data_IF_824698393562
#
_entry.id   IF_824698393562
#
_cell.length_a   1.000
_cell.length_b   1.000
_cell.length_c   1.000
_cell.angle_alpha   90.00
_cell.angle_beta   90.00
_cell.angle_gamma   90.00
#
_symmetry.space_group_name_H-M   'P 1'
#
loop_
_entity.id
_entity.type
_entity.pdbx_description
1 polymer ?
#
# COMPACT_ATOMS: atom_id res chain seq x y z
N UNK A 1 -5.31 -31.17 -11.29
CA UNK A 1 -6.51 -30.70 -11.05
C UNK A 1 -7.34 -30.74 -9.89
N UNK A 2 -7.24 -29.33 -9.42
CA UNK A 2 -8.26 -29.22 -8.23
C UNK A 2 -9.08 -27.69 -8.52
N UNK A 3 -10.18 -28.42 -8.72
CA UNK A 3 -11.55 -27.61 -8.40
C UNK A 3 -11.88 -27.25 -7.17
N UNK A 4 -11.42 -26.45 -6.58
CA UNK A 4 -11.99 -25.61 -5.16
C UNK A 4 -13.21 -25.02 -5.22
N UNK A 5 -13.90 -25.69 -4.85
CA UNK A 5 -15.58 -25.29 -4.77
C UNK A 5 -15.50 -24.31 -4.20
N UNK A 6 -16.03 -23.07 -4.65
CA UNK A 6 -16.27 -21.48 -4.12
C UNK A 6 -17.73 -22.65 -3.56
N UNK A 7 -17.87 -22.42 -2.09
CA UNK A 7 -19.46 -21.73 -1.79
C UNK A 7 -19.36 -20.30 -1.64
N UNK A 8 -20.14 -19.85 -2.23
CA UNK A 8 -20.87 -18.25 -1.99
C UNK A 8 -21.63 -18.06 -0.80
N UNK A 9 -20.63 -18.00 0.09
CA UNK A 9 -21.36 -17.79 1.57
C UNK A 9 -20.87 -16.47 1.95
N UNK A 10 -22.30 -15.18 1.92
CA UNK A 10 -21.50 -13.71 2.41
C UNK A 10 -21.38 -12.90 1.77
N UNK A 11 -20.81 -12.99 0.32
CA UNK A 11 -20.33 -11.30 -0.88
C UNK A 11 -21.41 -10.91 -0.51
N UNK A 12 -22.85 -11.22 -0.53
CA UNK A 12 -23.76 -10.35 -1.28
C UNK A 12 -24.63 -9.36 0.18
N UNK A 13 -23.92 -9.34 1.64
CA UNK A 13 -23.53 -8.57 2.46
C UNK A 13 -22.66 -7.18 2.26
N UNK A 14 -21.49 -7.19 1.75
CA UNK A 14 -20.49 -6.65 1.26
C UNK A 14 -20.63 -5.75 0.81
N UNK A 15 -21.72 -6.00 -0.85
CA UNK A 15 -21.72 -5.39 -1.72
C UNK A 15 -22.74 -4.26 -1.44
N UNK A 16 -23.88 -5.09 -0.37
CA UNK A 16 -24.46 -3.87 0.17
C UNK A 16 -24.28 -2.59 0.96
N UNK A 17 -23.33 -3.09 1.68
CA UNK A 17 -22.31 -1.96 2.44
C UNK A 17 -21.75 -1.14 1.31
N UNK A 18 -21.40 -1.00 0.81
CA UNK A 18 -20.70 -0.18 -0.29
C UNK A 18 -21.77 1.02 -1.30
N UNK A 19 -22.85 0.24 -1.61
CA UNK A 19 -24.03 1.08 -2.18
C UNK A 19 -24.03 1.65 -1.39
N UNK A 20 -24.72 1.62 0.18
CA UNK A 20 -24.79 2.67 1.18
C UNK A 20 -23.74 3.81 1.71
N UNK A 21 -22.26 3.13 1.54
CA UNK A 21 -21.39 4.21 2.22
C UNK A 21 -20.82 4.96 0.90
N UNK A 22 -21.03 4.48 -0.62
CA UNK A 22 -21.43 5.60 -1.64
C UNK A 22 -22.05 6.96 -1.56
N UNK A 23 -23.43 6.55 -1.00
CA UNK A 23 -24.07 7.28 -1.47
C UNK A 23 -24.63 8.61 0.01
N UNK A 24 -24.27 8.01 1.40
CA UNK A 24 -23.49 9.13 2.48
C UNK A 24 -22.15 9.81 2.24
N UNK A 25 -21.12 9.36 0.97
CA UNK A 25 -19.82 9.96 0.66
C UNK A 25 -20.15 11.32 -0.03
N UNK A 26 -20.97 10.71 -0.95
CA UNK A 26 -21.46 11.82 -1.86
C UNK A 26 -22.41 13.49 -1.50
N UNK A 27 -23.26 13.18 -0.24
CA UNK A 27 -23.81 13.87 0.51
C UNK A 27 -22.56 15.02 1.63
N UNK A 28 -21.56 14.65 2.00
CA UNK A 28 -20.94 14.54 3.17
C UNK A 28 -19.25 15.84 2.20
N UNK A 29 -19.58 14.89 1.24
CA UNK A 29 -18.55 16.11 0.24
C UNK A 29 -18.67 17.73 0.04
N UNK A 30 -20.27 17.31 -0.40
CA UNK A 30 -20.65 18.29 -0.66
C UNK A 30 -21.13 19.64 -0.11
N UNK A 31 -20.51 19.69 1.51
CA UNK A 31 -20.47 20.46 1.87
C UNK A 31 -18.65 21.07 2.47
N UNK A 32 -18.26 20.69 2.04
CA UNK A 32 -16.81 20.99 2.16
C UNK A 32 -16.41 21.73 1.30
N UNK A 33 -16.68 21.62 0.14
CA UNK A 33 -16.16 22.91 -0.99
C UNK A 33 -16.24 24.37 -0.89
N UNK A 34 -15.95 24.90 0.27
CA UNK A 34 -15.54 26.32 0.33
C UNK A 34 -14.91 27.35 -0.96
N UNK A 35 -15.63 28.12 -1.61
CA UNK A 35 -15.62 28.73 -2.80
C UNK A 35 -14.11 29.06 -2.64
N UNK A 36 -13.23 28.63 -2.33
CA UNK A 36 -11.49 28.63 -2.61
C UNK A 36 -10.77 27.88 -2.62
N UNK A 37 -11.46 26.37 -3.11
CA UNK A 37 -10.27 25.84 -3.72
C UNK A 37 -10.21 26.09 -5.14
N UNK A 38 -9.08 26.43 -4.88
CA UNK A 38 -8.17 26.81 -6.46
C UNK A 38 -8.62 25.38 -6.70
N UNK A 39 -8.99 24.87 -8.28
CA UNK A 39 -9.31 23.70 -9.07
C UNK A 39 -7.81 23.74 -9.45
N UNK A 40 -6.76 22.48 -8.50
CA UNK A 40 -6.08 22.01 -8.90
C UNK A 40 -5.81 21.64 -10.29
N UNK A 41 -4.44 22.07 -10.99
CA UNK A 41 -4.61 21.74 -12.29
C UNK A 41 -4.99 20.26 -12.75
N UNK A 42 -5.63 19.62 -13.38
CA UNK A 42 -6.08 18.57 -13.92
C UNK A 42 -4.60 18.28 -14.80
N UNK A 43 -3.81 18.37 -15.05
CA UNK A 43 -2.64 18.35 -16.17
C UNK A 43 -1.84 18.23 -14.84
N UNK A 44 -1.70 17.73 -13.63
CA UNK A 44 -0.67 17.05 -12.60
C UNK A 44 -0.10 16.13 -13.59
N UNK A 45 1.01 16.35 -14.21
CA UNK A 45 1.90 15.08 -14.58
C UNK A 45 2.07 14.11 -13.15
N UNK A 46 1.62 12.79 -13.37
CA UNK A 46 1.92 11.93 -12.30
C UNK A 46 3.47 12.07 -11.46
N UNK A 47 4.43 12.19 -12.52
CA UNK A 47 5.72 13.21 -12.43
C UNK A 47 5.51 14.19 -11.06
N UNK A 48 4.61 15.03 -10.92
CA UNK A 48 4.77 15.56 -10.02
C UNK A 48 4.07 15.09 -8.64
N UNK A 49 5.21 14.95 -7.81
CA UNK A 49 4.74 14.78 -6.46
C UNK A 49 3.61 14.79 -5.38
N UNK A 50 2.94 14.29 -5.15
CA UNK A 50 1.77 14.34 -4.06
C UNK A 50 2.18 14.42 -3.04
N UNK A 51 3.54 14.89 -2.58
CA UNK A 51 4.78 14.52 -1.18
C UNK A 51 4.05 15.83 0.01
N UNK A 52 3.65 17.30 -0.83
CA UNK A 52 2.86 18.08 0.33
C UNK A 52 2.00 17.04 0.87
N UNK A 53 1.05 16.31 -0.11
CA UNK A 53 -0.44 15.52 0.45
C UNK A 53 0.51 14.77 1.71
N UNK A 54 1.46 13.99 1.67
CA UNK A 54 2.04 12.92 2.47
C UNK A 54 3.02 13.70 3.67
N UNK A 55 3.47 14.89 3.26
CA UNK A 55 4.03 15.18 4.54
C UNK A 55 3.16 16.03 5.70
N UNK A 56 1.71 16.11 4.85
CA UNK A 56 0.36 17.19 6.00
C UNK A 56 0.19 15.74 6.37
N UNK A 57 -0.58 14.81 6.13
CA UNK A 57 -0.94 13.44 6.03
C UNK A 57 -0.38 12.73 7.41
N UNK A 58 1.02 13.08 7.33
CA UNK A 58 2.07 12.29 8.50
C UNK A 58 2.35 13.50 9.37
N UNK A 59 1.98 14.28 9.39
CA UNK A 59 2.18 15.60 10.36
C UNK A 59 0.63 15.73 10.97
N UNK A 60 -0.66 15.40 10.46
CA UNK A 60 -1.60 14.93 11.16
C UNK A 60 -1.28 14.37 12.24
N UNK A 61 -0.63 13.47 11.85
CA UNK A 61 -0.60 12.23 13.31
C UNK A 61 0.32 12.38 14.21
N UNK A 62 1.14 13.41 13.85
CA UNK A 62 2.29 14.31 15.27
C UNK A 62 1.16 15.19 15.95
N UNK A 63 0.52 13.92 17.04
CA UNK A 63 0.32 14.74 18.43
C UNK A 63 1.46 15.03 18.83
N UNK A 64 1.05 16.74 19.28
CA UNK A 64 2.48 17.78 20.35
C UNK A 64 2.32 17.15 21.63
N UNK A 65 1.39 16.39 21.89
CA UNK A 65 1.82 15.22 23.10
C UNK A 65 2.43 14.15 23.04
N UNK A 66 3.24 13.68 21.85
CA UNK A 66 4.29 12.42 21.44
C UNK A 66 5.53 13.53 21.39
N UNK A 67 5.93 14.48 21.57
CA UNK A 67 6.98 15.56 21.15
C UNK A 67 8.12 14.84 22.14
N UNK A 68 8.68 13.85 22.78
CA UNK A 68 9.60 13.65 23.16
C UNK A 68 9.78 12.00 22.15
N UNK A 69 10.20 12.39 21.27
CA UNK A 69 10.62 11.70 20.10
C UNK A 69 12.50 11.38 20.67
N UNK A 70 12.33 10.67 21.83
CA UNK A 70 13.82 10.50 21.85
C UNK A 70 14.75 10.34 21.52
N UNK A 71 15.99 10.59 21.76
CA UNK A 71 17.35 10.62 20.94
C UNK A 71 17.04 9.62 19.74
N UNK A 72 17.59 9.53 18.64
CA UNK A 72 17.21 8.57 17.13
C UNK A 72 18.17 7.34 17.50
N UNK A 73 17.87 6.16 17.33
CA UNK A 73 18.52 4.51 17.52
C UNK A 73 19.43 4.68 16.46
N UNK A 74 20.79 4.66 16.63
CA UNK A 74 21.82 3.86 15.92
C UNK A 74 21.30 2.26 15.70
N UNK A 75 21.19 1.74 14.59
CA UNK A 75 20.93 0.82 14.16
C UNK A 75 22.41 -0.30 14.24
N UNK A 76 22.58 -1.43 14.22
CA UNK A 76 23.93 -2.43 13.83
C UNK A 76 23.99 -2.23 12.59
N UNK A 77 24.89 -1.81 12.22
CA UNK A 77 25.56 -2.27 10.45
C UNK A 77 24.88 -3.41 10.02
N UNK A 78 23.85 -3.32 8.66
CA UNK A 78 23.24 -4.48 8.35
C UNK A 78 24.55 -5.16 7.93
N UNK A 79 24.57 -6.65 8.10
CA UNK A 79 25.47 -7.37 7.39
C UNK A 79 25.71 -7.45 5.65
N UNK A 80 27.17 -7.54 5.00
CA UNK A 80 26.82 -7.12 3.68
C UNK A 80 26.27 -8.20 3.17
N UNK A 81 25.29 -8.17 1.70
CA UNK A 81 24.88 -8.48 1.28
C UNK A 81 25.53 -8.75 -0.30
N UNK A 82 25.78 -9.66 -0.97
CA UNK A 82 25.40 -9.87 -2.24
C UNK A 82 24.38 -9.53 -3.07
N UNK A 83 24.92 -8.10 -4.14
CA UNK A 83 23.82 -7.86 -4.95
C UNK A 83 23.45 -8.92 -5.89
N UNK A 84 22.32 -9.54 -6.43
CA UNK A 84 21.84 -10.19 -7.61
C UNK A 84 21.66 -8.98 -8.46
N UNK A 85 22.38 -9.94 -9.47
CA UNK A 85 22.08 -9.28 -10.97
C UNK A 85 20.70 -8.98 -11.86
N UNK A 86 20.50 -8.61 -12.32
CA UNK A 86 19.69 -8.47 -13.47
C UNK A 86 18.62 -9.90 -13.75
N UNK A 87 19.51 -10.72 -14.26
CA UNK A 87 19.21 -12.23 -14.59
C UNK A 87 18.70 -13.47 -13.30
N UNK A 88 19.56 -12.99 -12.35
CA UNK A 88 19.01 -13.67 -11.03
C UNK A 88 17.77 -13.02 -10.25
N UNK A 89 17.64 -11.92 -10.56
CA UNK A 89 16.78 -11.00 -9.99
C UNK A 89 15.12 -11.64 -11.01
N UNK A 90 15.28 -11.46 -12.35
CA UNK A 90 13.91 -11.97 -13.28
C UNK A 90 14.14 -13.27 -13.04
N UNK A 91 14.97 -14.34 -12.64
CA UNK A 91 14.54 -15.42 -12.57
C UNK A 91 13.88 -15.54 -11.05
N UNK A 92 14.48 -15.06 -10.35
CA UNK A 92 13.51 -15.29 -8.83
C UNK A 92 12.39 -15.12 -8.99
N UNK A 93 12.25 -13.77 -9.47
CA UNK A 93 10.89 -12.80 -9.88
C UNK A 93 9.68 -13.41 -10.71
N UNK A 94 10.11 -14.66 -11.45
CA UNK A 94 9.54 -15.73 -12.41
C UNK A 94 9.13 -17.12 -12.01
N UNK A 95 10.11 -17.03 -10.36
CA UNK A 95 9.50 -18.47 -9.87
C UNK A 95 8.42 -18.38 -9.11
N UNK A 96 8.14 -19.29 -8.65
CA UNK A 96 6.43 -19.28 -7.75
C UNK A 96 7.08 -19.18 -6.73
N UNK A 97 6.06 -18.98 -5.79
CA UNK A 97 6.17 -18.65 -4.19
C UNK A 97 4.57 -19.68 -4.23
N UNK A 98 4.69 -20.65 -3.76
CA UNK A 98 3.34 -21.74 -3.24
C UNK A 98 2.73 -21.35 -2.13
N UNK A 99 1.77 -20.86 -2.00
CA UNK A 99 0.76 -20.41 -0.89
C UNK A 99 0.14 -21.88 -0.17
N UNK A 100 0.54 -22.16 1.39
CA UNK A 100 -0.48 -23.04 1.67
C UNK A 100 -1.92 -22.74 1.78
N UNK A 101 -3.20 -24.00 2.30
CA UNK A 101 -4.55 -23.32 2.55
C UNK A 101 -4.56 -22.17 3.75
N UNK A 102 -3.92 -23.13 4.88
CA UNK A 102 -3.96 -21.91 5.62
C UNK A 102 -3.89 -20.76 5.46
N UNK A 103 -2.34 -20.41 5.25
CA UNK A 103 -2.51 -19.14 4.73
C UNK A 103 -3.21 -17.97 3.84
N UNK A 104 -3.85 -18.30 2.61
CA UNK A 104 -4.78 -18.11 2.39
C UNK A 104 -6.05 -17.77 3.41
N UNK A 105 -6.48 -18.80 4.51
CA UNK A 105 -7.91 -18.70 5.35
C UNK A 105 -7.18 -17.80 6.00
N UNK A 106 -5.67 -17.31 6.64
CA UNK A 106 -5.53 -16.52 7.68
C UNK A 106 -5.57 -15.22 7.03
N UNK A 107 -5.19 -15.13 5.70
CA UNK A 107 -5.78 -13.47 5.21
C UNK A 107 -6.80 -13.37 4.76
N UNK A 108 -7.79 -14.19 4.18
CA UNK A 108 -8.95 -13.77 4.56
C UNK A 108 -9.71 -13.50 5.71
N UNK A 109 -9.43 -14.04 6.69
CA UNK A 109 -9.97 -14.09 8.13
C UNK A 109 -9.63 -12.54 9.05
N UNK A 110 -8.07 -12.61 8.63
CA UNK A 110 -7.53 -11.58 9.19
C UNK A 110 -6.90 -9.58 8.17
N UNK A 111 -7.23 -10.27 6.82
CA UNK A 111 -7.33 -9.28 5.98
C UNK A 111 -5.74 -8.65 5.48
N UNK A 112 -4.79 -9.69 6.53
CA UNK A 112 -3.22 -9.45 6.21
C UNK A 112 -3.07 -10.63 6.44
N UNK A 113 -1.60 -10.73 6.00
CA UNK A 113 -0.29 -12.12 6.18
C UNK A 113 0.82 -11.00 5.66
N UNK A 114 1.96 -11.86 6.27
CA UNK A 114 3.50 -11.30 6.45
C UNK A 114 4.25 -12.48 5.96
N UNK A 115 4.20 -12.69 4.88
CA UNK A 115 4.96 -14.12 4.29
C UNK A 115 6.88 -13.69 4.22
N UNK A 116 7.06 -14.64 5.30
CA UNK A 116 8.70 -15.19 4.70
C UNK A 116 9.33 -15.31 3.38
N UNK A 117 10.18 -15.11 3.72
CA UNK A 117 11.38 -15.22 2.67
C UNK A 117 10.81 -15.24 1.23
N UNK A 118 10.27 -14.10 1.06
CA UNK A 118 9.50 -14.11 -0.41
C UNK A 118 10.63 -13.34 -1.63
N UNK A 119 11.56 -12.39 -1.21
CA UNK A 119 12.82 -12.33 -1.89
C UNK A 119 13.73 -12.55 -0.99
N UNK A 120 14.79 -13.19 -1.80
CA UNK A 120 15.89 -13.54 -1.30
C UNK A 120 16.97 -11.96 -0.88
N UNK A 121 17.87 -12.23 0.00
CA UNK A 121 18.62 -10.99 0.34
C UNK A 121 19.44 -10.61 -0.41
N UNK A 122 20.03 -11.08 -1.58
CA UNK A 122 20.39 -10.43 -2.50
C UNK A 122 19.57 -9.69 -3.39
N UNK A 123 18.21 -10.06 -4.00
CA UNK A 123 16.58 -9.23 -4.52
C UNK A 123 16.63 -7.79 -3.55
N UNK A 124 16.60 -8.01 -2.34
CA UNK A 124 15.99 -7.22 -1.53
C UNK A 124 17.66 -6.04 -1.19
N UNK A 125 18.53 -6.52 -0.87
CA UNK A 125 19.65 -5.00 -1.12
C UNK A 125 19.59 -4.65 -2.69
N UNK A 126 19.39 -5.22 -3.64
CA UNK A 126 19.36 -4.47 -5.29
C UNK A 126 18.06 -3.99 -5.39
N UNK A 127 17.37 -4.26 -4.81
CA UNK A 127 15.65 -3.13 -4.66
C UNK A 127 16.03 -1.97 -3.96
N UNK A 128 16.65 -2.10 -2.80
CA UNK A 128 17.23 -0.88 -2.16
C UNK A 128 18.12 -0.04 -2.89
N UNK A 129 19.10 -0.62 -3.09
CA UNK A 129 19.74 0.58 -4.23
C UNK A 129 19.48 0.97 -5.03
N UNK A 130 18.22 0.98 -5.49
CA UNK A 130 17.57 1.59 -6.77
C UNK A 130 16.73 2.80 -6.34
N UNK A 131 16.05 2.18 -4.80
CA UNK A 131 14.89 2.89 -4.66
C UNK A 131 15.73 4.15 -3.95
N UNK A 132 17.02 3.85 -3.29
CA UNK A 132 17.45 5.04 -2.42
C UNK A 132 17.89 6.20 -3.59
N UNK A 133 18.61 5.34 -5.22
CA UNK A 133 19.10 5.94 -5.73
C UNK A 133 17.96 6.79 -6.28
N UNK A 134 16.42 6.77 -6.55
CA UNK A 134 15.53 7.13 -7.17
C UNK A 134 14.94 8.02 -6.59
N UNK A 135 14.95 7.54 -5.35
CA UNK A 135 13.74 8.79 -4.13
C UNK A 135 15.86 10.26 -4.06
N UNK A 136 16.48 9.99 -4.27
CA UNK A 136 17.76 10.77 -3.99
C UNK A 136 17.73 11.55 -4.81
N UNK A 137 17.73 11.23 -6.44
CA UNK A 137 17.05 11.83 -7.55
C UNK A 137 16.10 12.99 -7.37
N UNK A 138 15.38 12.27 -6.96
CA UNK A 138 13.86 13.04 -7.07
C UNK A 138 13.43 14.41 -5.38
N UNK A 139 13.94 13.47 -5.00
CA UNK A 139 14.42 14.79 -3.35
C UNK A 139 15.43 14.99 -2.80
N UNK A 140 16.64 15.13 -3.68
CA UNK A 140 17.39 15.96 -3.25
C UNK A 140 18.55 15.33 -2.03
N UNK A 141 19.01 13.99 -2.28
CA UNK A 141 20.05 13.64 -1.80
C UNK A 141 20.11 13.25 -0.73
N UNK A 142 19.53 13.36 0.37
CA UNK A 142 19.85 13.32 1.70
C UNK A 142 18.99 11.90 2.72
N UNK A 143 19.14 10.69 1.89
CA UNK A 143 18.37 9.76 2.30
C UNK A 143 19.87 9.43 3.70
N UNK A 144 20.76 9.93 3.71
CA UNK A 144 22.04 9.08 4.82
C UNK A 144 22.03 10.66 5.66
N UNK A 145 20.63 10.10 6.56
CA UNK A 145 21.03 10.83 8.13
C UNK A 145 20.85 12.49 8.46
N UNK A 146 20.28 13.05 7.32
CA UNK A 146 19.45 14.55 7.86
C UNK A 146 18.36 13.93 8.62
N UNK A 147 18.03 14.36 9.67
CA UNK A 147 16.59 14.48 10.75
C UNK A 147 15.86 15.26 9.42
N UNK A 148 15.09 14.84 8.81
CA UNK A 148 14.17 15.43 7.44
C UNK A 148 12.37 15.20 8.46
N UNK A 149 12.40 14.32 9.15
CA UNK A 149 10.93 14.15 9.47
C UNK A 149 9.90 14.20 8.82
N UNK A 150 10.52 13.40 7.18
CA UNK A 150 9.47 13.62 6.26
C UNK A 150 8.96 12.37 5.90
N UNK A 151 7.71 11.77 5.35
CA UNK A 151 7.69 10.59 4.58
C UNK A 151 7.56 11.35 3.12
N UNK A 152 8.59 10.14 2.25
CA UNK A 152 8.41 10.50 0.66
C UNK A 152 7.75 9.49 0.14
N UNK A 153 6.84 9.70 -1.05
CA UNK A 153 6.44 8.93 -1.74
C UNK A 153 6.80 9.11 -3.23
N UNK A 154 7.06 8.04 -3.74
CA UNK A 154 7.12 8.35 -5.32
C UNK A 154 6.83 7.37 -6.17
N UNK A 155 5.69 7.92 -6.77
CA UNK A 155 5.12 6.62 -7.71
C UNK A 155 5.04 6.12 -9.63
N UNK A 156 4.82 4.99 -9.71
CA UNK A 156 4.83 5.09 -11.33
C UNK A 156 6.30 4.64 -11.85
N UNK A 157 7.22 4.65 -10.82
CA UNK A 157 8.21 3.72 -11.31
C UNK A 157 8.65 2.93 -12.51
N UNK A 158 7.86 2.44 -12.60
CA UNK A 158 7.73 1.23 -13.39
C UNK A 158 7.77 1.35 -15.08
N UNK A 159 6.81 2.68 -14.80
CA UNK A 159 7.17 3.22 -16.26
C UNK A 159 8.66 3.49 -16.98
N UNK A 160 9.22 4.12 -16.42
CA UNK A 160 10.56 4.61 -16.43
C UNK A 160 11.89 3.72 -16.21
N UNK A 161 11.43 3.13 -15.18
CA UNK A 161 12.74 2.30 -14.61
C UNK A 161 12.81 0.54 -14.74
N UNK A 162 13.76 0.13 -15.81
CA UNK A 162 13.19 -1.65 -15.93
C UNK A 162 13.67 -2.47 -15.05
N UNK A 163 14.28 -1.96 -13.51
CA UNK A 163 14.63 -2.94 -12.58
C UNK A 163 13.43 -3.11 -11.86
N UNK A 164 13.05 -1.44 -11.47
CA UNK A 164 11.72 -1.29 -10.56
C UNK A 164 10.47 -1.92 -11.34
N UNK A 165 10.40 -1.98 -12.74
CA UNK A 165 9.32 -2.93 -13.29
C UNK A 165 9.85 -4.17 -13.11
N UNK A 166 10.63 -4.96 -12.89
CA UNK A 166 10.59 -6.40 -12.60
C UNK A 166 10.02 -6.67 -11.86
N UNK A 167 10.38 -5.78 -10.50
CA UNK A 167 9.43 -6.00 -9.33
C UNK A 167 8.27 -5.89 -8.66
N UNK A 168 7.47 -4.77 -9.61
CA UNK A 168 6.03 -4.55 -9.99
C UNK A 168 5.08 -5.35 -10.72
N UNK A 169 5.82 -5.60 -11.87
CA UNK A 169 4.89 -6.62 -12.54
C UNK A 169 5.63 -8.09 -12.53
N UNK A 170 5.91 -8.78 -11.46
CA UNK A 170 6.48 -9.72 -11.18
C UNK A 170 5.75 -11.01 -10.77
N UNK A 171 5.78 -11.58 -11.65
CA UNK A 171 4.57 -12.76 -11.97
C UNK A 171 4.46 -13.94 -10.31
N UNK A 172 5.64 -13.63 -9.57
CA UNK A 172 5.71 -14.32 -8.22
C UNK A 172 4.55 -13.35 -7.00
N UNK A 173 4.85 -12.20 -7.84
CA UNK A 173 4.04 -11.27 -6.68
C UNK A 173 2.51 -11.16 -6.52
N UNK A 174 2.31 -11.03 -8.39
CA UNK A 174 0.90 -11.42 -8.82
C UNK A 174 0.20 -12.45 -8.56
N UNK A 175 0.95 -13.45 -8.79
CA UNK A 175 0.22 -14.83 -8.11
C UNK A 175 0.18 -14.90 -6.64
N UNK A 176 0.69 -14.81 -5.79
CA UNK A 176 0.68 -14.42 -4.52
C UNK A 176 -0.81 -13.69 -4.13
N UNK A 177 -0.89 -12.60 -4.79
CA UNK A 177 -2.16 -11.65 -4.80
C UNK A 177 -3.13 -11.96 -5.14
N UNK A 178 -3.58 -12.46 -6.52
CA UNK A 178 -4.70 -13.37 -7.11
C UNK A 178 -4.85 -14.65 -6.09
N UNK A 179 -3.77 -15.36 -5.57
CA UNK A 179 -4.20 -16.49 -4.58
C UNK A 179 -4.99 -16.00 -3.35
N UNK A 180 -4.60 -15.11 -2.67
CA UNK A 180 -4.77 -14.18 -1.55
C UNK A 180 -6.19 -13.89 -1.59
N UNK A 181 -6.87 -12.98 -2.97
CA UNK A 181 -7.85 -12.03 -3.02
C UNK A 181 -8.66 -13.83 -3.58
N UNK A 182 -8.41 -14.97 -4.01
CA UNK A 182 -9.13 -15.77 -4.78
C UNK A 182 -10.06 -15.38 -6.16
N UNK A 183 -8.55 -14.87 -6.49
CA UNK A 183 -9.35 -14.45 -8.53
C UNK A 183 -8.19 -14.97 -8.86
N UNK A 184 -8.87 -15.26 -10.53
CA UNK A 184 -8.08 -15.88 -11.40
C UNK A 184 -6.88 -15.16 -11.98
N UNK A 185 -7.05 -13.54 -12.00
CA UNK A 185 -6.49 -12.59 -12.48
C UNK A 185 -6.49 -11.34 -12.01
N UNK A 186 -5.11 -10.63 -12.06
CA UNK A 186 -4.85 -9.55 -10.98
C UNK A 186 -4.23 -8.69 -12.59
N UNK A 187 -4.66 -7.01 -11.99
CA UNK A 187 -4.13 -5.78 -12.72
C UNK A 187 -3.07 -5.38 -12.00
N UNK A 188 -2.35 -4.40 -11.96
CA UNK A 188 -1.59 -3.30 -10.99
C UNK A 188 -2.67 -2.42 -11.03
N UNK A 189 -2.52 -1.79 -10.37
CA UNK A 189 -3.17 -0.21 -10.29
C UNK A 189 -1.90 0.53 -9.93
N UNK A 190 -0.89 0.15 -9.40
CA UNK A 190 0.35 1.13 -9.31
C UNK A 190 1.36 0.50 -8.22
N UNK A 191 2.18 1.25 -8.72
CA UNK A 191 3.59 1.05 -7.48
C UNK A 191 4.00 2.59 -6.77
N UNK A 192 4.49 2.49 -5.86
CA UNK A 192 5.09 3.42 -4.92
C UNK A 192 5.76 3.12 -3.94
N UNK A 193 7.17 3.99 -4.21
CA UNK A 193 8.45 3.91 -2.81
C UNK A 193 8.14 4.78 -1.98
N UNK A 194 8.31 4.25 -0.64
CA UNK A 194 7.46 4.88 0.76
C UNK A 194 8.68 4.79 1.42
N UNK A 195 9.05 6.37 1.51
CA UNK A 195 10.07 6.04 2.23
C UNK A 195 9.67 7.06 4.17
N UNK A 196 10.13 6.45 4.97
CA UNK A 196 9.32 7.05 6.08
C UNK A 196 11.02 7.91 6.61
N UNK A 197 11.45 8.81 6.55
CA UNK A 197 12.93 9.41 7.09
C UNK A 197 12.78 9.15 8.80
N UNK A 198 14.48 9.31 8.79
CA UNK A 198 14.62 9.35 11.01
C UNK A 198 13.79 10.78 10.88
N UNK A 199 13.17 10.22 12.26
CA UNK A 199 12.30 11.20 13.10
C UNK A 199 10.89 11.15 12.39
N UNK A 200 10.44 10.79 11.62
CA UNK A 200 9.48 11.39 10.86
C UNK A 200 8.21 10.44 11.31
N UNK A 201 7.11 10.98 11.80
CA UNK A 201 6.32 10.44 12.73
C UNK A 201 5.34 9.41 12.18
N UNK A 202 4.43 8.87 13.18
CA UNK A 202 3.72 7.85 13.01
C UNK A 202 2.52 7.69 11.71
N UNK A 203 2.12 7.30 10.85
CA UNK A 203 0.96 7.22 10.11
C UNK A 203 -0.05 6.87 11.00
N UNK A 204 -1.09 7.33 10.23
CA UNK A 204 -2.58 7.09 11.02
C UNK A 204 -3.42 5.64 10.81
N UNK A 205 -4.15 5.45 11.75
CA UNK A 205 -5.00 4.52 11.30
C UNK A 205 -5.74 4.63 9.89
N UNK A 206 -5.65 4.05 9.40
CA UNK A 206 -6.64 4.20 7.92
C UNK A 206 -6.62 2.91 7.00
N UNK A 207 -7.65 2.63 6.73
CA UNK A 207 -7.99 1.68 5.38
C UNK A 207 -7.24 2.21 3.58
N UNK A 208 -7.29 1.73 2.67
CA UNK A 208 -6.65 1.79 1.27
C UNK A 208 -7.71 2.25 0.43
N UNK A 209 -8.84 1.69 0.98
CA UNK A 209 -10.15 1.62 -0.32
C UNK A 209 -10.48 3.19 -0.32
N UNK A 210 -10.08 3.78 0.11
CA UNK A 210 -10.25 5.33 0.18
C UNK A 210 -9.67 5.99 -1.09
N UNK A 211 -8.54 5.23 -1.35
CA UNK A 211 -7.65 5.80 -2.34
C UNK A 211 -7.98 5.13 -3.62
N UNK A 212 -8.55 4.21 -4.15
CA UNK A 212 -8.94 3.22 -5.10
C UNK A 212 -10.27 3.75 -5.85
N UNK A 213 -10.61 4.07 -6.92
CA UNK A 213 -11.53 4.39 -7.26
C UNK A 213 -12.59 2.95 -7.82
N UNK A 214 -12.13 1.95 -7.41
CA UNK A 214 -12.51 0.74 -7.76
C UNK A 214 -13.90 0.50 -7.13
N UNK A 215 -14.81 -0.39 -8.07
CA UNK A 215 -15.82 -0.91 -7.57
C UNK A 215 -15.91 -2.45 -7.25
N UNK A 216 -15.10 -2.83 -6.52
CA UNK A 216 -14.57 -3.96 -6.11
C UNK A 216 -13.69 -3.71 -4.49
N UNK A 217 -13.76 -4.84 -3.89
CA UNK A 217 -13.15 -5.16 -2.77
C UNK A 217 -11.47 -6.08 -2.92
N UNK A 218 -12.28 -6.57 -4.25
CA UNK A 218 -10.73 -7.87 -4.54
C UNK A 218 -9.32 -6.48 -4.73
N UNK A 219 -9.02 -6.16 -3.77
CA UNK A 219 -7.34 -5.22 -4.54
C UNK A 219 -6.78 -5.65 -3.20
N UNK A 220 -5.66 -5.53 -3.49
CA UNK A 220 -4.38 -6.22 -2.08
C UNK A 220 -3.27 -5.24 -2.91
N UNK A 221 -2.55 -4.78 -1.92
CA UNK A 221 -1.04 -4.20 -1.59
C UNK A 221 -0.12 -4.79 -1.02
N UNK A 222 1.21 -5.44 -1.94
CA UNK A 222 1.91 -5.89 -1.80
C UNK A 222 3.45 -5.00 -1.14
N UNK A 223 3.14 -5.47 0.19
CA UNK A 223 3.84 -3.97 1.11
C UNK A 223 5.40 -4.68 1.19
N UNK A 224 6.74 -3.93 0.34
CA UNK A 224 7.93 -4.85 -0.03
C UNK A 224 8.76 -4.50 1.03
N UNK A 225 9.35 -4.21 2.12
CA UNK A 225 10.82 -4.12 3.06
C UNK A 225 11.68 -3.97 1.96
N UNK A 226 12.24 -2.86 1.63
CA UNK A 226 13.53 -2.92 1.15
C UNK A 226 14.93 -3.45 2.44
N UNK A 227 14.76 -3.54 3.28
CA UNK A 227 15.55 -3.69 4.44
C UNK A 227 14.51 -4.85 5.01
N UNK A 228 15.79 -5.53 6.46
CA UNK A 228 14.74 -5.70 7.91
C UNK A 228 14.46 -4.18 8.04
N UNK A 229 13.15 -4.43 9.23
CA UNK A 229 12.51 -3.19 9.91
C UNK A 229 11.98 -3.79 11.04
N UNK A 230 13.35 -3.18 11.91
CA UNK A 230 13.00 -3.06 13.19
C UNK A 230 11.82 -2.48 14.02
N UNK A 231 10.96 -2.98 15.24
CA UNK A 231 10.17 -2.27 15.82
C UNK A 231 10.55 -0.66 16.26
N UNK A 232 11.38 -0.33 16.41
CA UNK A 232 12.06 0.89 16.13
C UNK A 232 12.02 1.85 14.92
N UNK A 233 11.54 1.30 13.90
CA UNK A 233 11.95 2.09 12.36
C UNK A 233 10.61 2.37 12.07
N UNK A 234 9.31 1.52 12.96
CA UNK A 234 7.72 1.72 12.84
C UNK A 234 7.51 0.98 11.51
N UNK A 235 7.50 -0.53 11.69
CA UNK A 235 6.56 -1.07 10.58
C UNK A 235 4.84 -1.16 10.58
N UNK A 236 4.73 -1.53 9.49
CA UNK A 236 3.20 -1.32 9.55
C UNK A 236 2.90 -2.67 10.41
N UNK A 237 1.66 -2.00 11.13
CA UNK A 237 0.86 -2.88 12.10
C UNK A 237 -0.41 -2.87 11.96
N UNK A 238 -1.50 -3.89 11.93
CA UNK A 238 -2.42 -4.20 11.27
C UNK A 238 -3.86 -4.90 12.11
N UNK A 239 -5.20 -4.10 12.64
CA UNK A 239 -5.97 -4.57 13.26
C UNK A 239 -6.39 -5.26 12.78
N UNK A 240 -6.99 -6.60 13.38
CA UNK A 240 -7.41 -8.17 13.31
C UNK A 240 -8.70 -8.67 14.36
N UNK A 241 -9.40 -9.26 13.55
CA UNK A 241 -9.72 -9.49 12.57
C UNK A 241 -9.77 -8.71 11.35
N UNK A 242 -10.06 -8.81 9.99
CA UNK A 242 -10.54 -8.08 8.97
C UNK A 242 -12.30 -7.45 9.06
N UNK A 243 -12.89 -7.94 9.77
CA UNK A 243 -14.22 -7.77 10.50
C UNK A 243 -14.42 -6.56 11.08
N UNK A 244 -13.41 -6.00 11.84
CA UNK A 244 -13.10 -4.55 12.76
C UNK A 244 -13.31 -3.91 11.63
N UNK A 245 -13.44 -3.62 10.88
CA UNK A 245 -13.67 -2.57 9.25
C UNK A 245 -15.33 -2.30 10.01
N UNK A 246 -16.20 -3.48 10.24
CA UNK A 246 -17.37 -3.09 10.49
C UNK A 246 -18.03 -2.10 12.00
N UNK A 247 -16.71 -2.15 12.60
CA UNK A 247 -16.64 -1.19 14.23
C UNK A 247 -16.64 0.21 13.87
N UNK A 248 -16.34 0.62 12.84
CA UNK A 248 -15.45 1.64 12.33
C UNK A 248 -15.82 2.86 10.97
N UNK A 249 -16.70 1.90 10.27
CA UNK A 249 -17.12 2.03 8.93
C UNK A 249 -18.13 3.21 8.62
N UNK A 250 -18.90 3.58 9.91
CA UNK A 250 -19.54 4.19 10.04
C UNK A 250 -18.78 5.97 10.67
N UNK A 251 -17.80 6.13 10.78
CA UNK A 251 -16.92 7.43 11.09
C UNK A 251 -16.65 7.60 10.10
N UNK A 252 -17.09 9.09 10.27
CA UNK A 252 -16.55 10.21 8.72
C UNK A 252 -15.04 10.17 8.47
N UNK A 253 -14.67 9.65 7.08
CA UNK A 253 -13.14 9.74 7.15
C UNK A 253 -12.84 11.27 6.68
N UNK A 254 -11.80 12.04 7.54
CA UNK A 254 -11.45 12.92 7.17
C UNK A 254 -9.80 13.03 7.29
N UNK A 255 -9.19 13.92 6.50
CA UNK A 255 -7.59 13.72 5.89
C UNK A 255 -7.44 15.18 6.42
N UNK A 256 -8.22 15.89 7.25
CA UNK A 256 -7.71 17.35 7.32
C UNK A 256 -7.28 17.86 8.95
N UNK A 257 -7.81 16.40 9.70
CA UNK A 257 -7.08 16.68 11.27
C UNK A 257 -6.78 15.24 11.80
N UNK A 258 -6.90 15.07 13.08
CA UNK A 258 -6.25 13.66 13.74
C UNK A 258 -7.83 13.25 14.30
N UNK A 259 -8.77 13.76 13.85
CA UNK A 259 -10.37 13.33 14.47
C UNK A 259 -11.20 11.72 13.79
N UNK A 260 -10.62 11.44 12.89
CA UNK A 260 -10.33 10.16 12.61
C UNK A 260 -9.75 8.97 13.22
N UNK A 261 -8.48 9.13 12.89
CA UNK A 261 -7.55 8.59 13.27
C UNK A 261 -7.66 8.41 14.79
N UNK A 262 -8.15 9.55 15.78
CA UNK A 262 -8.30 8.99 17.50
C UNK A 262 -9.59 8.50 17.48
N UNK A 263 -10.81 8.79 16.73
CA UNK A 263 -11.88 7.81 17.01
C UNK A 263 -11.76 6.17 16.73
N UNK A 264 -10.75 5.86 15.34
CA UNK A 264 -11.07 4.81 15.27
C UNK A 264 -9.84 4.13 16.02
N UNK A 265 -8.85 4.70 17.25
CA UNK A 265 -8.29 4.57 17.71
C UNK A 265 -8.79 3.98 19.37
N UNK A 266 -9.97 4.89 19.74
CA UNK A 266 -10.83 4.63 20.46
C UNK A 266 -11.87 3.57 20.67
N UNK A 267 -12.09 3.44 19.67
CA UNK A 267 -13.19 2.20 18.90
C UNK A 267 -12.24 0.71 19.52
N UNK A 268 -11.33 0.97 18.48
CA UNK A 268 -10.57 -0.81 18.63
C UNK A 268 -9.75 -0.67 20.21
N UNK A 269 -9.61 0.30 20.94
CA UNK A 269 -9.47 -0.04 22.51
C UNK A 269 -10.69 -0.30 23.32
N UNK A 270 -11.63 0.33 22.99
CA UNK A 270 -12.90 0.18 23.59
C UNK A 270 -13.80 -1.78 23.51
N UNK A 271 -13.10 -2.22 21.87
CA UNK A 271 -13.44 -3.13 21.71
C UNK A 271 -12.17 -4.24 21.87
N UNK A 272 -11.18 -4.34 22.95
CA UNK A 272 -9.65 -4.66 22.32
C UNK A 272 -9.47 -5.29 20.86
N UNK A 273 -9.38 -5.07 20.15
CA UNK A 273 -8.62 -5.39 18.64
C UNK A 273 -7.45 -5.68 18.72
N UNK A 274 -7.41 -6.98 18.44
CA UNK A 274 -5.97 -7.68 18.54
C UNK A 274 -5.19 -6.68 17.65
N UNK A 275 -4.03 -6.24 17.35
CA UNK A 275 -2.93 -5.86 16.71
C UNK A 275 -1.66 -6.53 16.77
N UNK A 276 -1.83 -6.83 15.44
CA UNK A 276 0.07 -7.33 15.05
C UNK A 276 1.08 -5.99 14.37
N UNK A 277 1.94 -5.87 15.08
CA UNK A 277 2.91 -4.73 15.27
C UNK A 277 4.38 -5.08 15.13
N UNK A 278 4.40 -6.47 14.61
CA UNK A 278 5.83 -7.07 14.74
C UNK A 278 6.66 -6.75 13.64
N UNK A 279 8.24 -6.53 13.87
CA UNK A 279 9.19 -6.58 13.01
C UNK A 279 9.56 -7.30 12.09
N UNK A 280 9.30 -6.87 9.82
CA UNK A 280 10.09 -7.44 9.39
C UNK A 280 11.51 -8.04 8.80
N UNK A 281 11.45 -9.04 8.86
CA UNK A 281 12.94 -10.16 8.64
C UNK A 281 13.04 -9.41 7.11
N UNK A 282 14.03 -10.04 6.49
CA UNK A 282 15.07 -9.73 5.06
C UNK A 282 14.16 -10.75 4.45
N UNK A 283 13.62 -10.11 3.38
CA UNK A 283 12.91 -10.54 2.49
C UNK A 283 10.89 -11.12 2.80
N UNK A 284 10.83 -10.43 3.97
CA UNK A 284 9.51 -10.93 4.44
C UNK A 284 8.57 -10.07 3.92
N UNK A 285 7.47 -10.55 3.29
CA UNK A 285 6.68 -9.30 2.43
C UNK A 285 5.01 -9.26 3.23
N UNK A 286 4.59 -8.24 3.34
CA UNK A 286 3.31 -8.39 3.87
C UNK A 286 2.12 -7.97 2.93
N UNK A 287 0.93 -8.80 2.26
CA UNK A 287 -0.20 -8.38 1.85
C UNK A 287 -1.34 -8.05 2.73
N UNK A 288 -2.02 -6.78 2.36
CA UNK A 288 -3.56 -6.80 2.92
C UNK A 288 -4.78 -5.94 2.25
N UNK A 289 -5.76 -6.77 2.36
CA UNK A 289 -6.64 -6.00 1.54
C UNK A 289 -6.91 -4.64 1.57
N UNK A 290 -7.45 -4.13 0.99
CA UNK A 290 -7.92 -2.76 1.03
C UNK A 290 -8.70 -2.13 2.37
N UNK A 291 -9.26 -2.97 2.91
CA UNK A 291 -10.18 -2.56 4.05
C UNK A 291 -9.75 -3.16 5.39
N UNK A 292 -8.02 -3.53 4.84
CA UNK A 292 -7.31 -3.97 6.36
C UNK A 292 -7.15 -2.90 7.32
N UNK A 293 -7.28 -2.12 8.34
CA UNK A 293 -7.06 -1.40 9.28
C UNK A 293 -5.33 -1.61 9.34
N UNK A 294 -4.47 -0.91 9.05
CA UNK A 294 -3.46 -0.71 9.71
C UNK A 294 -2.72 1.05 9.58
N UNK A 295 -1.44 1.49 10.28
CA UNK A 295 -0.86 1.90 11.00
C UNK A 295 0.70 1.69 10.86
N UNK A 296 1.44 2.59 11.26
CA UNK A 296 2.91 2.51 11.40
C UNK A 296 3.33 3.57 12.57
N UNK A 297 4.09 2.92 13.22
CA UNK A 297 4.78 4.05 14.63
C UNK A 297 5.97 4.95 13.41
N UNK A 298 6.07 5.70 14.16
CA UNK A 298 7.14 6.83 14.16
C UNK A 298 8.78 6.11 13.79
N UNK A 299 9.24 6.76 12.90
CA UNK A 299 10.75 6.15 12.48
C UNK A 299 11.94 6.86 13.73
N UNK A 300 11.93 5.82 14.52
CA UNK A 300 12.70 5.99 15.31
C UNK A 300 14.61 6.15 15.48
N UNK A 301 15.01 5.60 14.09
CA UNK A 301 16.16 5.09 13.78
C UNK A 301 17.10 6.18 13.47
N UNK A 302 18.47 6.30 12.77
CA UNK A 302 19.29 7.23 12.25
C UNK A 302 18.90 6.43 10.43
N UNK A 303 18.04 5.42 10.45
CA UNK A 303 18.14 5.01 8.90
C UNK A 303 16.54 5.27 8.16
N UNK A 304 16.49 5.53 7.07
CA UNK A 304 15.20 5.54 6.33
C UNK A 304 14.99 4.23 6.07
N UNK A 305 13.37 4.08 6.42
CA UNK A 305 12.34 2.96 5.85
C UNK A 305 12.28 3.19 4.76
N UNK A 306 12.72 2.27 4.15
CA UNK A 306 12.29 2.14 2.79
C UNK A 306 11.14 0.76 2.26
N UNK A 307 10.25 0.99 1.44
CA UNK A 307 9.89 0.16 1.14
C UNK A 307 9.34 0.27 -0.25
N UNK A 308 8.48 -1.01 -1.28
CA UNK A 308 7.90 -0.65 -2.27
C UNK A 308 6.56 -1.20 -2.11
N UNK A 309 5.93 -0.85 -2.41
CA UNK A 309 4.35 -0.92 -2.27
C UNK A 309 3.81 -1.24 -3.80
N UNK A 310 3.15 -2.11 -3.75
CA UNK A 310 2.86 -2.82 -5.38
C UNK A 310 1.24 -2.72 -4.69
N UNK A 311 0.14 -2.38 -5.71
CA UNK A 311 -1.48 -2.48 -5.64
C UNK A 311 -1.94 -3.28 -6.74
N UNK A 312 -2.26 -4.29 -6.09
CA UNK A 312 -3.25 -5.13 -7.38
C UNK A 312 -4.93 -5.12 -7.36
N UNK A 313 -5.58 -5.68 -8.44
CA UNK A 313 -6.84 -5.39 -7.96
C UNK A 313 -7.05 -6.43 -9.37
N UNK A 314 -8.64 -7.82 -9.21
CA UNK A 314 -9.09 -8.15 -9.63
C UNK A 314 -9.15 -7.74 -11.11
N UNK A 315 -8.76 -8.53 -12.02
CA UNK A 315 -9.35 -8.41 -13.73
C UNK A 315 -10.70 -7.84 -13.85
N UNK A 316 -11.17 -7.16 -15.09
CA UNK A 316 -12.73 -6.96 -14.36
C UNK A 316 -13.48 -5.82 -14.11
N UNK A 317 -12.89 -5.66 -12.72
CA UNK A 317 -13.17 -4.62 -12.06
C UNK A 317 -13.77 -3.04 -12.69
N UNK A 318 -14.68 -2.27 -12.43
CA UNK A 318 -14.99 -1.11 -12.89
C UNK A 318 -14.20 0.11 -12.11
N UNK A 319 -14.26 1.11 -12.66
CA UNK A 319 -14.71 2.65 -12.20
C UNK A 319 -15.57 2.14 -11.04
N UNK A 320 -15.25 3.22 -10.21
CA UNK A 320 -16.73 3.75 -9.42
C UNK A 320 -17.63 4.67 -10.32
N UNK A 321 -18.89 4.85 -10.39
CA UNK A 321 -19.72 5.63 -10.49
C UNK A 321 -19.56 7.12 -10.88
N UNK A 322 -19.00 7.61 -8.94
CA UNK A 322 -18.91 8.62 -8.54
C UNK A 322 -17.88 8.31 -7.92
N UNK A 323 -16.28 8.53 -8.17
CA UNK A 323 -15.18 8.51 -7.66
C UNK A 323 -15.33 9.95 -6.76
N UNK A 324 -14.93 9.29 -5.03
CA UNK A 324 -14.91 10.35 -4.69
C UNK A 324 -13.51 11.33 -4.42
N UNK A 325 -13.23 12.27 -3.58
CA UNK A 325 -12.35 13.40 -3.37
C UNK A 325 -10.98 13.01 -3.01
N UNK A 326 -11.01 11.87 -2.04
CA UNK A 326 -9.86 10.71 -1.56
C UNK A 326 -8.91 10.25 -3.29
N UNK A 327 -9.80 10.23 -4.16
CA UNK A 327 -9.47 9.38 -5.31
C UNK A 327 -9.74 10.29 -6.77
N UNK A 328 -9.79 11.40 -5.95
CA UNK A 328 -9.85 12.80 -7.35
C UNK A 328 -8.93 12.99 -8.58
N UNK A 329 -7.51 12.46 -8.15
CA UNK A 329 -6.35 12.25 -8.87
C UNK A 329 -6.45 11.29 -9.72
N UNK A 330 -7.21 9.96 -9.40
CA UNK A 330 -7.43 8.30 -9.65
C UNK A 330 -7.17 8.46 -11.50
N UNK A 331 -7.34 9.33 -12.36
CA UNK A 331 -6.95 9.36 -13.63
C UNK A 331 -5.72 9.34 -13.76
N UNK A 332 -4.74 9.34 -13.59
CA UNK A 332 -3.54 9.38 -13.39
C UNK A 332 -2.89 7.65 -13.14
N UNK A 333 -3.58 7.17 -12.62
CA UNK A 333 -3.56 5.37 -12.49
C UNK A 333 -4.22 4.54 -13.46
N UNK A 334 -5.54 5.40 -14.03
CA UNK A 334 -6.84 4.38 -14.57
C UNK A 334 -7.19 5.24 -16.03
N UNK A 335 -5.89 5.64 -16.72
CA UNK A 335 -5.55 6.55 -18.29
C UNK A 335 -6.82 6.32 -19.36
N UNK A 336 -7.84 7.36 -19.26
CA UNK A 336 -8.57 7.38 -20.19
C UNK A 336 -9.78 6.76 -20.15
N UNK A 337 -10.24 5.74 -19.03
CA UNK A 337 -11.38 5.35 -18.69
C UNK A 337 -12.51 6.00 -17.92
N UNK A 338 -13.55 6.00 -18.65
CA UNK A 338 -14.69 6.72 -17.66
C UNK A 338 -15.19 6.22 -16.69
N UNK A 339 -15.79 6.84 -15.87
CA UNK A 339 -16.66 6.40 -14.36
C UNK A 339 -17.65 5.12 -14.86
N UNK A 340 -17.53 4.13 -14.41
CA UNK A 340 -18.40 2.95 -14.71
C UNK A 340 -17.91 1.99 -15.38
N UNK A 341 -16.85 2.72 -16.48
CA UNK A 341 -16.00 1.82 -17.35
C UNK A 341 -15.05 0.73 -16.46
N UNK A 342 -14.71 -0.60 -17.23
CA UNK A 342 -13.63 -1.50 -17.05
C UNK A 342 -12.08 -1.02 -16.61
N UNK A 343 -11.65 -1.00 -15.99
CA UNK A 343 -10.47 -0.60 -14.98
C UNK A 343 -9.35 -1.15 -15.89
N UNK A 344 -8.77 -0.59 -16.95
CA UNK A 344 -8.26 -1.34 -17.94
C UNK A 344 -7.63 -0.70 -18.97
N UNK A 345 -6.63 0.60 -18.17
CA UNK A 345 -5.48 1.28 -19.26
C UNK A 345 -4.25 0.16 -19.65
N UNK A 346 -3.54 0.93 -20.17
CA UNK A 346 -2.31 1.03 -20.79
C UNK A 346 -1.51 1.27 -19.42
N UNK A 347 -1.93 1.80 -18.20
CA UNK A 347 -0.92 1.54 -16.96
C UNK A 347 -1.66 0.66 -16.05
N UNK A 348 -2.47 -0.37 -16.36
CA UNK A 348 -2.88 -1.76 -15.52
C UNK A 348 -3.09 -2.78 -16.64
N UNK A 349 -1.52 -2.99 -16.65
CA UNK A 349 -1.07 -4.31 -17.13
C UNK A 349 -1.91 -5.46 -16.35
N UNK A 350 -2.10 -6.44 -17.08
CA UNK A 350 -2.46 -7.92 -16.61
C UNK A 350 -1.15 -8.54 -16.00
N UNK A 351 -0.96 -8.58 -14.72
CA UNK A 351 0.14 -9.52 -14.29
C UNK A 351 0.16 -11.18 -13.62
N UNK A 352 -1.14 -11.51 -13.82
CA UNK A 352 -0.99 -12.82 -13.60
C UNK A 352 -2.22 -13.22 -14.01
N UNK A 353 -2.61 -14.04 -14.85
CA UNK A 353 -1.51 -15.08 -15.42
C UNK A 353 -0.70 -14.10 -16.17
N UNK A 354 0.90 -14.51 -16.46
CA UNK A 354 1.80 -13.45 -17.31
C UNK A 354 1.10 -13.44 -18.68
N UNK A 355 0.99 -12.67 -19.51
CA UNK A 355 0.89 -12.73 -20.84
C UNK A 355 2.25 -13.17 -21.19
N UNK A 356 1.91 -14.23 -21.83
CA UNK A 356 3.07 -15.31 -22.98
C UNK A 356 3.80 -14.27 -24.32
N UNK A 357 2.67 -13.37 -24.80
CA UNK A 357 2.88 -12.62 -25.48
C UNK A 357 3.92 -11.13 -25.49
N UNK A 358 4.13 -10.77 -24.41
CA UNK A 358 4.86 -9.89 -23.52
C UNK A 358 6.09 -10.30 -23.19
N UNK A 359 6.93 -11.36 -23.28
CA UNK A 359 8.20 -11.69 -23.07
C UNK A 359 9.12 -12.10 -24.55
N UNK A 360 8.64 -11.89 -25.62
CA UNK A 360 9.58 -12.15 -26.75
C UNK A 360 9.91 -10.13 -27.00
#
# INVERSE_FOLDING_TARGET
MLRICWQRIHLAEFYAVRSHVSDKRSQSNKMLVGENAQTSDINQSWKQDNQAWWDWYVTLADNKDQQDVGPLIELPSSPTVDLHSDHEIADELDAPYDLTEDQCLAFRKDGFIKLPAVLSPGAVARLRQELVRLLGLTFGGRLDGGSNDRFLSLEMMWLENPLIRSYVLSPRIAKISANLLGVESVRLYHDNALSKEPGCGRTPWHYDDHHFPLATNDVVTAWIPAQPIPVAMGPLAFAKPLSVFELVKDIEFNKFDTSYDRQVAEVFAANNVAVEDGPFAMGEVSFHHNLSFHTAAGNRTTQSRIVLANTFFADGARVLEQPTMVSGDWQKFILGVDPGGIAASELNPVCWPPNTEQKA
#
